data_IF_008043270974
#
_entry.id   IF_008043270974
#
_cell.length_a   1.000
_cell.length_b   1.000
_cell.length_c   1.000
_cell.angle_alpha   90.00
_cell.angle_beta   90.00
_cell.angle_gamma   90.00
#
_symmetry.space_group_name_H-M   'P 1'
#
loop_
_entity.id
_entity.type
_entity.pdbx_description
1 polymer ?
#
# COMPACT_ATOMS: atom_id res chain seq x y z
N UNK A 1 32.55 5.78 40.70
CA UNK A 1 31.87 5.88 39.45
C UNK A 1 30.86 5.18 39.18
N UNK A 2 29.63 5.69 38.31
CA UNK A 2 28.69 5.32 37.80
C UNK A 2 29.11 4.97 36.64
N UNK A 3 29.15 4.05 35.74
CA UNK A 3 29.09 3.92 34.66
C UNK A 3 27.82 4.15 34.08
N UNK A 4 27.94 4.89 33.33
CA UNK A 4 26.80 5.35 32.76
C UNK A 4 26.35 4.16 31.43
N UNK A 5 25.50 3.61 31.72
CA UNK A 5 25.09 2.68 30.58
C UNK A 5 25.28 3.12 29.17
N UNK A 6 26.44 2.64 28.77
CA UNK A 6 26.21 2.84 27.37
C UNK A 6 24.72 2.24 26.49
N UNK A 7 24.42 3.22 25.84
CA UNK A 7 23.44 3.08 25.16
C UNK A 7 23.01 3.99 23.91
N UNK A 8 22.03 3.42 23.02
CA UNK A 8 21.35 3.93 22.06
C UNK A 8 20.81 4.55 22.21
N UNK A 9 20.83 6.00 21.13
CA UNK A 9 19.32 7.00 21.39
C UNK A 9 18.38 6.31 20.64
N UNK A 10 16.72 6.75 21.29
CA UNK A 10 15.81 6.53 20.54
C UNK A 10 15.21 6.07 19.44
N UNK A 11 16.02 6.70 18.35
CA UNK A 11 16.09 6.88 16.94
C UNK A 11 16.82 5.87 16.39
N UNK A 12 18.22 5.23 17.54
CA UNK A 12 18.89 3.95 16.81
C UNK A 12 19.92 4.70 16.09
N UNK A 13 20.17 6.39 16.12
CA UNK A 13 21.18 7.02 14.69
C UNK A 13 22.41 7.39 15.99
N UNK A 14 22.58 7.61 16.91
CA UNK A 14 23.45 7.71 17.86
C UNK A 14 23.43 7.06 18.77
N UNK A 15 25.61 6.89 19.16
CA UNK A 15 25.60 6.31 20.18
C UNK A 15 25.93 6.55 21.23
N UNK A 16 25.65 6.47 22.69
CA UNK A 16 26.09 7.46 23.53
C UNK A 16 28.01 6.84 23.93
N UNK A 17 29.00 7.09 23.75
CA UNK A 17 30.02 6.94 24.10
C UNK A 17 30.58 6.18 25.77
N UNK A 18 29.50 7.14 26.30
CA UNK A 18 30.31 7.38 28.15
C UNK A 18 30.64 8.81 28.54
N UNK A 19 30.75 9.65 27.10
CA UNK A 19 30.88 11.04 27.61
C UNK A 19 30.13 12.00 25.90
N UNK A 20 30.22 11.41 25.02
CA UNK A 20 29.13 12.23 23.97
C UNK A 20 28.35 11.51 23.00
N UNK A 21 27.77 11.94 22.69
CA UNK A 21 26.65 10.92 21.68
C UNK A 21 27.36 11.04 20.12
N UNK A 22 27.83 9.77 19.77
CA UNK A 22 28.68 9.67 18.07
C UNK A 22 27.52 9.18 17.60
N UNK A 23 27.50 9.70 15.83
CA UNK A 23 27.04 8.69 15.06
C UNK A 23 27.46 7.34 15.34
N UNK A 24 26.11 6.49 15.27
CA UNK A 24 25.83 5.29 15.28
C UNK A 24 25.95 4.69 14.06
N UNK A 25 25.82 5.13 13.05
CA UNK A 25 26.19 4.84 11.47
C UNK A 25 27.47 5.52 10.63
N UNK A 26 28.05 4.65 9.97
CA UNK A 26 29.16 5.08 9.27
C UNK A 26 28.55 5.66 8.39
N UNK A 27 28.79 6.75 7.41
CA UNK A 27 28.91 7.94 6.55
C UNK A 27 28.54 7.28 5.14
N UNK A 28 28.45 6.55 4.77
CA UNK A 28 27.92 5.87 3.75
C UNK A 28 26.59 4.80 4.21
N UNK A 29 26.45 4.54 5.74
CA UNK A 29 25.03 3.88 5.90
C UNK A 29 25.45 2.35 6.07
N UNK A 30 26.53 1.79 5.60
CA UNK A 30 26.72 0.39 4.99
C UNK A 30 26.74 -0.51 6.98
N UNK A 31 27.16 0.54 7.89
CA UNK A 31 27.11 -0.53 8.82
C UNK A 31 26.65 0.26 10.29
N UNK A 32 26.35 -0.03 11.00
CA UNK A 32 26.05 -0.02 12.40
C UNK A 32 26.78 -0.46 13.91
N UNK A 33 27.22 0.70 14.67
CA UNK A 33 27.58 0.13 15.52
C UNK A 33 26.70 0.00 16.82
N UNK A 34 26.83 -1.72 17.14
CA UNK A 34 25.48 -1.99 18.07
C UNK A 34 26.32 -2.37 19.74
N UNK A 35 27.28 -1.02 19.79
CA UNK A 35 27.91 -1.00 20.90
C UNK A 35 29.18 -1.41 21.26
N UNK A 36 29.73 -2.40 20.51
CA UNK A 36 30.97 -2.85 21.15
C UNK A 36 31.70 -3.45 19.43
N UNK A 37 30.75 -3.85 18.42
CA UNK A 37 31.14 -3.74 17.63
C UNK A 37 30.53 -3.07 16.44
N UNK A 38 30.86 -2.32 14.91
CA UNK A 38 30.07 -2.10 13.93
C UNK A 38 29.90 -3.60 13.22
N UNK A 39 28.40 -3.83 13.15
CA UNK A 39 28.05 -4.43 12.21
C UNK A 39 27.39 -4.26 10.95
N UNK A 40 27.52 -5.01 10.17
CA UNK A 40 27.50 -5.05 8.32
C UNK A 40 25.12 -3.80 8.98
N UNK A 41 25.12 -2.86 8.68
CA UNK A 41 23.62 -2.92 8.56
C UNK A 41 22.86 -3.57 8.17
N UNK A 42 22.36 -4.38 8.56
CA UNK A 42 21.67 -5.92 7.69
C UNK A 42 21.27 -5.39 6.68
N UNK A 43 21.62 -6.01 5.27
CA UNK A 43 21.45 -5.97 4.03
C UNK A 43 19.93 -5.71 4.12
N UNK A 44 19.42 -4.15 3.40
CA UNK A 44 18.04 -3.82 3.81
C UNK A 44 17.03 -5.09 3.07
N UNK A 45 17.75 -5.87 2.45
CA UNK A 45 16.49 -7.40 2.70
C UNK A 45 16.10 -7.95 3.89
N UNK A 46 16.84 -7.79 5.01
CA UNK A 46 16.50 -8.53 6.25
C UNK A 46 15.50 -7.53 7.04
N UNK A 47 15.41 -6.41 6.65
CA UNK A 47 14.58 -5.03 6.72
C UNK A 47 13.29 -5.57 5.81
N UNK A 48 13.53 -6.00 5.16
CA UNK A 48 12.47 -6.61 3.96
C UNK A 48 11.59 -7.67 4.69
N UNK A 49 11.70 -8.41 5.05
CA UNK A 49 11.19 -9.69 5.56
C UNK A 49 9.99 -9.35 6.07
N UNK A 50 8.72 -9.38 5.96
CA UNK A 50 6.97 -9.17 6.15
C UNK A 50 7.43 -10.15 7.11
N UNK A 51 6.78 -9.12 8.31
CA UNK A 51 6.59 -9.65 9.77
C UNK A 51 5.20 -10.52 9.53
N UNK A 52 5.33 -12.12 10.93
CA UNK A 52 4.15 -12.72 10.38
C UNK A 52 2.53 -12.52 10.03
N UNK A 53 2.56 -11.05 10.60
CA UNK A 53 1.27 -10.54 11.14
C UNK A 53 0.84 -9.38 9.38
N UNK A 54 2.28 -9.21 8.53
CA UNK A 54 2.04 -8.55 7.41
C UNK A 54 1.91 -9.32 6.40
N UNK A 55 2.24 -10.61 6.72
CA UNK A 55 2.10 -11.69 5.52
C UNK A 55 0.31 -12.23 6.10
N UNK A 56 0.09 -12.50 6.89
CA UNK A 56 -1.54 -12.77 7.24
C UNK A 56 -2.46 -11.90 6.72
N UNK A 57 -1.68 -9.99 6.57
CA UNK A 57 -2.48 -9.32 5.91
C UNK A 57 -2.59 -9.83 4.14
N UNK A 58 -1.12 -9.59 3.82
CA UNK A 58 -1.32 -10.09 2.30
C UNK A 58 -1.80 -11.13 1.72
N UNK A 59 -1.87 -12.65 2.79
CA UNK A 59 -2.81 -13.20 2.62
C UNK A 59 -3.75 -13.57 2.51
N UNK A 60 -4.41 -12.68 3.55
CA UNK A 60 -6.42 -12.09 3.36
C UNK A 60 -6.62 -11.61 2.05
N UNK A 61 -5.55 -10.40 2.03
CA UNK A 61 -5.70 -10.32 0.43
C UNK A 61 -6.05 -10.91 -0.81
N UNK A 62 -4.93 -11.82 -0.62
CA UNK A 62 -5.05 -12.63 -2.12
C UNK A 62 -6.00 -13.88 -2.21
N UNK A 63 -6.63 -14.17 -1.07
CA UNK A 63 -8.04 -14.41 -0.83
C UNK A 63 -8.97 -13.58 -1.20
N UNK A 64 -9.22 -12.83 -0.35
CA UNK A 64 -10.13 -11.79 -1.06
C UNK A 64 -10.05 -11.33 -2.83
N UNK A 65 -9.00 -11.52 -3.65
CA UNK A 65 -8.66 -11.50 -4.60
C UNK A 65 -9.05 -12.39 -5.76
N UNK A 66 -8.65 -13.92 -5.31
CA UNK A 66 -9.33 -15.21 -5.71
C UNK A 66 -10.97 -15.52 -5.70
N UNK A 67 -11.40 -15.03 -4.30
CA UNK A 67 -12.97 -14.97 -4.07
C UNK A 67 -13.71 -14.35 -5.26
N UNK A 68 -13.26 -13.00 -5.32
CA UNK A 68 -13.76 -11.87 -6.15
C UNK A 68 -13.76 -12.60 -7.77
N UNK A 69 -12.64 -13.02 -7.97
CA UNK A 69 -12.54 -13.53 -9.24
C UNK A 69 -13.25 -15.04 -10.03
N UNK A 70 -13.28 -15.57 -8.59
CA UNK A 70 -13.67 -17.08 -8.80
C UNK A 70 -15.50 -16.32 -8.58
N UNK A 71 -16.16 -15.18 -8.13
CA UNK A 71 -17.40 -14.99 -7.98
C UNK A 71 -17.56 -14.49 -9.35
N UNK A 72 -17.06 -13.49 -10.47
CA UNK A 72 -16.96 -12.86 -11.53
C UNK A 72 -17.20 -13.83 -12.66
N UNK A 73 -16.23 -14.82 -12.38
CA UNK A 73 -16.44 -15.67 -13.30
C UNK A 73 -17.83 -16.75 -13.17
N UNK A 74 -17.80 -16.69 -12.10
CA UNK A 74 -19.62 -17.58 -11.61
C UNK A 74 -20.64 -16.81 -12.55
N UNK A 75 -20.72 -15.56 -12.20
CA UNK A 75 -21.60 -14.57 -12.28
C UNK A 75 -21.71 -14.00 -13.94
N UNK A 76 -21.04 -14.68 -14.75
CA UNK A 76 -20.59 -14.54 -16.15
C UNK A 76 -21.38 -15.46 -17.18
N UNK A 77 -21.96 -16.62 -16.49
CA UNK A 77 -22.39 -17.84 -16.90
C UNK A 77 -23.04 -17.40 -17.75
N UNK A 78 -23.14 -17.88 -18.88
CA UNK A 78 -24.02 -17.12 -20.50
C UNK A 78 -25.34 -17.56 -20.41
N UNK A 79 -26.03 -18.49 -19.68
CA UNK A 79 -27.35 -18.75 -19.44
C UNK A 79 -28.29 -17.84 -19.24
N UNK A 80 -27.96 -16.62 -18.84
CA UNK A 80 -28.65 -15.90 -18.27
C UNK A 80 -28.44 -13.84 -18.54
N UNK A 81 -26.69 -14.18 -19.54
CA UNK A 81 -26.72 -12.60 -20.02
C UNK A 81 -27.45 -12.53 -21.71
N UNK A 82 -27.94 -13.42 -21.97
CA UNK A 82 -28.91 -13.95 -23.31
C UNK A 82 -29.79 -12.73 -23.85
N UNK A 83 -30.62 -13.13 -22.56
CA UNK A 83 -32.09 -12.43 -22.45
C UNK A 83 -32.72 -11.34 -21.41
N UNK A 84 -31.95 -10.99 -20.31
CA UNK A 84 -32.54 -9.74 -19.70
C UNK A 84 -31.33 -8.48 -19.31
N UNK A 85 -32.08 -7.46 -18.63
CA UNK A 85 -31.03 -6.04 -18.55
C UNK A 85 -30.46 -7.09 -17.25
N UNK A 86 -29.17 -6.53 -17.25
CA UNK A 86 -28.28 -6.74 -16.02
C UNK A 86 -28.95 -6.87 -14.69
N UNK A 87 -28.97 -8.31 -14.47
CA UNK A 87 -30.20 -8.40 -12.67
C UNK A 87 -29.60 -7.76 -11.98
N UNK A 88 -30.26 -6.96 -11.57
CA UNK A 88 -29.77 -5.93 -9.92
C UNK A 88 -28.98 -6.54 -8.90
N UNK A 89 -28.89 -7.61 -8.47
CA UNK A 89 -28.05 -8.38 -7.66
C UNK A 89 -26.87 -8.12 -8.54
N UNK A 90 -26.52 -8.80 -9.36
CA UNK A 90 -24.82 -8.56 -9.61
C UNK A 90 -24.37 -7.27 -9.86
N UNK A 91 -25.16 -6.19 -10.23
CA UNK A 91 -24.49 -4.98 -9.76
C UNK A 91 -24.44 -4.49 -8.27
N UNK A 92 -25.54 -4.82 -7.27
CA UNK A 92 -25.08 -4.39 -6.18
C UNK A 92 -24.38 -5.30 -5.78
N UNK A 93 -23.96 -6.87 -6.24
CA UNK A 93 -22.45 -7.57 -5.30
C UNK A 93 -21.35 -6.98 -6.04
N UNK A 94 -21.40 -6.81 -7.12
CA UNK A 94 -20.26 -6.31 -7.74
C UNK A 94 -19.43 -4.89 -7.31
N UNK A 95 -20.85 -4.05 -6.73
CA UNK A 95 -20.53 -2.50 -6.29
C UNK A 95 -19.83 -2.51 -4.73
N UNK A 96 -20.60 -3.66 -3.71
CA UNK A 96 -20.59 -3.74 -2.91
C UNK A 96 -18.99 -4.19 -2.33
N UNK A 97 -18.15 -5.60 -3.55
CA UNK A 97 -17.37 -5.93 -3.40
C UNK A 97 -16.39 -5.14 -3.92
N UNK A 98 -16.58 -3.87 -4.58
CA UNK A 98 -15.50 -2.81 -4.79
C UNK A 98 -15.54 -1.82 -3.85
N UNK A 99 -16.26 -1.83 -2.99
CA UNK A 99 -16.71 -0.86 -1.69
C UNK A 99 -15.43 -1.89 -0.88
N UNK A 100 -15.52 -2.84 -0.48
CA UNK A 100 -15.00 -3.26 0.47
C UNK A 100 -13.66 -3.73 0.31
N UNK A 101 -12.93 -3.59 -1.18
CA UNK A 101 -11.92 -3.59 -1.70
C UNK A 101 -11.13 -2.43 -1.47
N UNK A 102 -11.63 -1.37 -1.92
CA UNK A 102 -11.22 0.31 -1.64
C UNK A 102 -11.16 0.46 -0.07
N UNK A 103 -12.00 0.30 0.59
CA UNK A 103 -12.24 0.63 2.38
C UNK A 103 -10.83 -0.40 2.93
N UNK A 104 -10.86 -1.82 2.63
CA UNK A 104 -9.54 -2.49 3.08
C UNK A 104 -8.16 -1.88 2.47
N UNK A 105 -8.19 -1.26 1.16
CA UNK A 105 -6.74 -0.82 0.77
C UNK A 105 -6.65 0.45 1.42
N UNK A 106 -7.51 1.06 1.69
CA UNK A 106 -7.61 2.74 2.39
C UNK A 106 -6.87 2.19 4.19
N UNK A 107 -7.57 1.27 4.91
CA UNK A 107 -6.97 0.85 6.11
C UNK A 107 -5.60 0.13 5.92
N UNK A 108 -5.58 -0.87 4.80
CA UNK A 108 -4.30 -1.66 4.62
C UNK A 108 -2.99 -0.42 4.25
N UNK A 109 -3.19 0.42 3.75
CA UNK A 109 -2.11 1.57 2.83
C UNK A 109 -1.69 2.37 4.00
N UNK A 110 -2.77 2.54 4.84
CA UNK A 110 -2.61 3.63 6.20
C UNK A 110 -2.00 3.15 6.89
N UNK A 111 -2.03 1.63 7.61
CA UNK A 111 -0.96 1.16 8.11
C UNK A 111 0.22 0.52 7.64
N UNK A 112 0.29 0.22 6.46
CA UNK A 112 1.57 -0.35 5.80
C UNK A 112 2.18 1.09 6.02
N UNK A 113 1.85 2.41 5.23
CA UNK A 113 2.66 3.86 5.12
C UNK A 113 3.22 3.93 6.61
N UNK A 114 2.39 4.28 7.77
CA UNK A 114 2.53 4.09 9.48
C UNK A 114 4.29 3.24 9.40
N UNK A 115 3.79 2.05 9.05
CA UNK A 115 5.31 1.38 9.27
C UNK A 115 6.17 1.65 8.54
N UNK A 116 6.43 2.53 7.20
CA UNK A 116 6.96 3.04 6.17
C UNK A 116 7.32 1.83 5.32
N UNK A 117 6.42 0.81 5.09
CA UNK A 117 6.35 -0.26 4.32
C UNK A 117 5.91 0.29 2.90
N UNK A 118 6.65 1.17 2.05
CA UNK A 118 5.77 2.16 1.11
C UNK A 118 5.51 1.01 -0.60
N UNK A 119 6.86 -0.05 -0.18
CA UNK A 119 7.21 -1.13 -1.48
C UNK A 119 6.02 -1.94 -1.64
N UNK A 120 5.45 -1.95 -0.04
CA UNK A 120 3.82 -2.99 -0.28
C UNK A 120 3.17 -2.48 -0.35
N UNK A 121 2.76 -1.04 -0.26
CA UNK A 121 1.95 -0.58 -0.73
C UNK A 121 2.00 -0.41 -2.20
N UNK A 122 2.63 0.40 -3.06
CA UNK A 122 3.19 0.01 -4.44
C UNK A 122 2.61 -0.95 -4.98
N UNK A 123 2.95 -2.49 -4.33
CA UNK A 123 2.45 -3.74 -4.72
C UNK A 123 0.90 -3.85 -4.68
N UNK A 124 0.29 -3.55 -3.42
CA UNK A 124 -1.08 -3.16 -3.13
C UNK A 124 -1.81 -2.56 -4.04
N UNK A 125 -1.30 -1.47 -4.47
CA UNK A 125 -1.89 -0.75 -5.59
C UNK A 125 -1.96 -1.18 -7.21
N UNK A 126 -0.97 -1.37 -7.22
CA UNK A 126 -0.69 -2.46 -8.41
C UNK A 126 -1.34 -3.39 -8.98
N UNK A 127 -1.94 -4.49 -8.33
CA UNK A 127 -2.17 -5.45 -8.11
C UNK A 127 -4.19 -5.22 -8.10
N UNK A 128 -4.65 -4.02 -7.21
CA UNK A 128 -5.78 -3.60 -7.19
C UNK A 128 -6.09 -3.00 -8.87
N UNK A 129 -4.85 -2.33 -9.52
CA UNK A 129 -5.46 -1.87 -10.65
C UNK A 129 -5.72 -2.72 -11.85
N UNK A 130 -4.40 -3.60 -11.68
CA UNK A 130 -4.12 -4.91 -12.48
C UNK A 130 -5.65 -5.67 -12.77
N UNK A 131 -5.96 -5.64 -11.80
CA UNK A 131 -7.61 -7.03 -11.24
C UNK A 131 -8.74 -5.82 -11.86
N UNK A 132 -8.49 -4.42 -11.31
CA UNK A 132 -9.91 -4.00 -11.85
C UNK A 132 -9.61 -4.18 -13.76
N UNK A 133 -8.22 -3.60 -14.05
CA UNK A 133 -7.86 -3.85 -15.63
C UNK A 133 -8.47 -5.66 -16.14
N UNK A 134 -8.52 -6.57 -15.27
CA UNK A 134 -8.63 -7.87 -15.62
C UNK A 134 -10.00 -7.89 -15.81
N UNK A 135 -10.68 -7.32 -15.07
CA UNK A 135 -12.19 -7.70 -14.96
C UNK A 135 -13.59 -6.56 -16.11
N UNK A 136 -12.64 -5.29 -16.33
CA UNK A 136 -12.74 -4.57 -17.53
C UNK A 136 -12.79 -5.36 -18.62
N UNK A 137 -11.82 -6.05 -19.16
CA UNK A 137 -11.53 -6.97 -20.22
C UNK A 137 -12.22 -7.73 -20.10
N UNK A 138 -12.91 -8.61 -19.13
CA UNK A 138 -13.21 -9.86 -19.01
C UNK A 138 -15.40 -9.26 -19.42
N UNK A 139 -15.24 -7.96 -19.09
CA UNK A 139 -16.75 -7.01 -19.13
C UNK A 139 -16.84 -6.95 -20.63
N UNK A 140 -15.93 -6.50 -21.39
CA UNK A 140 -15.71 -5.90 -22.77
C UNK A 140 -15.88 -7.20 -23.46
N UNK A 141 -15.44 -8.61 -23.03
CA UNK A 141 -15.41 -9.57 -23.79
C UNK A 141 -16.79 -10.84 -23.77
N UNK A 142 -17.72 -10.16 -22.71
CA UNK A 142 -19.23 -10.81 -22.19
C UNK A 142 -20.22 -10.13 -23.02
N UNK A 143 -19.70 -9.11 -23.51
CA UNK A 143 -20.97 -8.40 -23.62
C UNK A 143 -21.15 -8.66 -25.27
N UNK A 144 -22.31 -8.76 -25.85
CA UNK A 144 -22.78 -10.01 -27.13
C UNK A 144 -22.45 -8.51 -28.14
N UNK A 145 -22.25 -8.58 -29.23
CA UNK A 145 -21.91 -7.46 -30.11
C UNK A 145 -23.41 -7.95 -31.02
N UNK A 146 -24.33 -6.80 -31.43
CA UNK A 146 -25.11 -7.17 -32.47
C UNK A 146 -25.08 -7.26 -33.53
N UNK A 147 -25.22 -8.12 -34.73
CA UNK A 147 -25.18 -8.03 -35.64
C UNK A 147 -25.32 -6.88 -36.53
N UNK A 148 -24.43 -6.29 -37.48
CA UNK A 148 -24.30 -4.86 -37.83
C UNK A 148 -23.97 -3.87 -36.96
N UNK A 149 -23.43 -3.71 -36.30
CA UNK A 149 -23.16 -2.41 -35.26
C UNK A 149 -21.59 -2.93 -34.23
N UNK A 150 -20.83 -2.45 -35.33
CA UNK A 150 -19.46 -2.62 -35.11
C UNK A 150 -19.15 -1.76 -34.15
N UNK A 151 -18.97 -0.11 -34.32
CA UNK A 151 -18.61 0.51 -33.87
C UNK A 151 -18.89 0.87 -31.89
N UNK A 152 -20.22 -0.18 -32.00
CA UNK A 152 -21.05 0.11 -30.80
C UNK A 152 -19.89 -0.39 -29.35
N UNK A 153 -19.16 -1.35 -29.82
CA UNK A 153 -18.03 -2.01 -29.13
C UNK A 153 -16.97 -1.39 -28.72
N UNK A 154 -16.37 -0.68 -29.36
CA UNK A 154 -15.75 0.77 -29.15
C UNK A 154 -15.66 1.74 -28.55
N UNK A 155 -16.86 2.06 -28.26
CA UNK A 155 -17.61 3.16 -27.89
C UNK A 155 -17.88 3.02 -26.41
N UNK A 156 -18.39 1.73 -26.45
CA UNK A 156 -18.63 1.19 -25.16
C UNK A 156 -17.36 0.63 -24.04
N UNK A 157 -16.57 0.42 -25.10
CA UNK A 157 -14.76 0.09 -24.55
C UNK A 157 -14.44 1.62 -23.95
N UNK A 158 -14.28 2.44 -24.57
CA UNK A 158 -13.67 3.84 -24.34
C UNK A 158 -14.43 4.22 -22.96
N UNK A 159 -15.84 3.82 -22.72
CA UNK A 159 -16.54 4.37 -21.60
C UNK A 159 -16.21 4.02 -20.46
N UNK A 160 -16.24 2.66 -20.46
CA UNK A 160 -15.53 1.90 -19.24
C UNK A 160 -14.28 1.56 -19.10
N UNK A 161 -13.32 2.39 -20.06
CA UNK A 161 -11.96 2.35 -19.71
C UNK A 161 -12.42 3.98 -18.76
N UNK A 162 -12.69 5.17 -19.43
CA UNK A 162 -13.14 6.25 -18.41
C UNK A 162 -13.28 6.22 -17.13
N UNK A 163 -14.54 5.17 -17.43
CA UNK A 163 -15.62 4.78 -15.84
C UNK A 163 -14.28 4.29 -14.87
N UNK A 164 -13.27 3.60 -15.08
CA UNK A 164 -12.51 2.99 -14.84
C UNK A 164 -10.73 3.58 -13.85
N UNK A 165 -10.17 4.31 -15.45
CA UNK A 165 -9.51 5.07 -15.12
C UNK A 165 -9.53 6.42 -13.74
N UNK A 166 -10.92 7.05 -13.93
CA UNK A 166 -11.30 7.56 -12.59
C UNK A 166 -11.26 7.68 -11.24
N UNK A 167 -11.84 6.88 -11.09
CA UNK A 167 -11.57 6.07 -9.99
C UNK A 167 -10.47 5.54 -9.52
N UNK A 168 -9.60 4.92 -9.94
CA UNK A 168 -8.21 4.33 -10.15
C UNK A 168 -7.49 5.45 -9.85
N UNK A 169 -7.50 6.36 -10.96
CA UNK A 169 -6.79 7.73 -10.53
C UNK A 169 -6.78 8.46 -8.69
N UNK A 170 -8.35 8.18 -8.79
CA UNK A 170 -8.78 9.27 -8.07
C UNK A 170 -7.96 8.27 -6.62
N UNK A 171 -8.05 6.98 -6.24
CA UNK A 171 -7.67 6.02 -5.18
C UNK A 171 -5.92 6.35 -5.33
N UNK A 172 -5.20 6.26 -6.63
CA UNK A 172 -3.76 7.29 -6.83
C UNK A 172 -3.22 8.13 -6.11
N UNK A 173 -3.96 8.97 -6.42
CA UNK A 173 -4.02 10.49 -5.94
C UNK A 173 -4.13 10.34 -4.64
N UNK A 174 -5.44 9.85 -4.25
CA UNK A 174 -5.63 9.80 -2.30
C UNK A 174 -4.77 9.66 -1.60
N UNK A 175 -3.61 8.21 -2.14
CA UNK A 175 -3.32 7.41 -1.52
C UNK A 175 -1.65 8.25 -1.35
N UNK A 176 -1.32 9.00 -2.60
CA UNK A 176 -0.34 9.80 -2.71
C UNK A 176 -0.32 10.97 -1.80
N UNK A 177 -1.56 11.61 -1.53
CA UNK A 177 -1.23 12.96 -1.45
C UNK A 177 -1.64 12.82 0.32
N UNK A 178 -2.42 11.33 0.97
CA UNK A 178 -2.39 11.22 2.50
C UNK A 178 -0.86 10.73 2.66
N UNK A 179 0.06 9.56 1.74
CA UNK A 179 1.17 9.32 1.82
C UNK A 179 2.09 10.51 2.14
N UNK A 180 1.78 11.62 1.38
CA UNK A 180 2.79 12.82 1.45
C UNK A 180 2.37 13.90 2.57
N UNK A 181 1.41 13.46 3.35
CA UNK A 181 0.88 14.60 4.25
C UNK A 181 1.32 14.14 5.38
N UNK A 182 1.34 12.75 5.85
CA UNK A 182 2.21 12.07 7.00
C UNK A 182 3.38 11.88 6.94
N UNK A 183 4.28 12.06 5.62
CA UNK A 183 5.05 12.10 5.76
C UNK A 183 6.04 13.74 6.62
N UNK A 184 4.89 14.95 5.59
CA UNK A 184 5.46 16.05 6.20
C UNK A 184 5.24 15.98 7.84
N UNK A 185 4.06 15.47 8.29
CA UNK A 185 4.02 15.47 9.44
C UNK A 185 4.71 14.97 10.41
N UNK A 186 4.84 13.66 9.88
CA UNK A 186 6.07 13.26 11.03
C UNK A 186 7.52 13.81 10.83
N UNK A 187 7.98 14.65 9.95
CA UNK A 187 9.11 15.15 9.90
C UNK A 187 8.85 16.59 10.63
N UNK A 188 7.78 17.15 10.84
CA UNK A 188 7.70 18.32 11.47
C UNK A 188 8.02 17.72 13.44
N UNK A 189 7.10 17.08 13.21
CA UNK A 189 7.26 16.43 14.99
C UNK A 189 9.14 15.93 14.91
N UNK A 190 9.22 15.37 14.41
CA UNK A 190 11.00 15.34 15.24
C UNK A 190 11.73 16.39 14.69
N UNK A 191 11.25 17.75 14.24
CA UNK A 191 11.74 19.19 14.27
C UNK A 191 11.60 19.67 15.42
N UNK A 192 10.62 19.41 15.93
CA UNK A 192 10.20 19.79 17.63
C UNK A 192 10.61 19.43 18.47
N UNK A 193 10.99 17.92 18.72
CA UNK A 193 11.32 17.05 19.91
C UNK A 193 13.44 17.56 19.58
N UNK A 194 13.71 18.00 18.53
CA UNK A 194 15.05 17.82 18.38
C UNK A 194 15.52 19.56 19.30
N UNK A 195 14.86 20.67 19.22
CA UNK A 195 14.92 21.87 19.61
C UNK A 195 14.54 21.99 21.07
N UNK A 196 13.83 21.16 21.67
CA UNK A 196 13.48 21.44 23.16
C UNK A 196 14.40 20.17 24.21
N UNK A 197 15.56 19.26 23.31
CA UNK A 197 16.71 18.84 24.13
C UNK A 197 17.85 19.55 24.04
N UNK A 198 17.88 20.46 22.63
CA UNK A 198 18.93 21.95 22.71
C UNK A 198 19.04 22.92 23.89
N UNK A 199 17.62 22.77 24.58
CA UNK A 199 17.37 24.45 25.39
C UNK A 199 17.86 23.92 26.50
N UNK A 200 17.69 22.39 26.93
CA UNK A 200 17.88 21.58 27.99
C UNK A 200 19.42 21.37 28.59
N UNK A 201 20.31 21.47 27.78
CA UNK A 201 21.33 21.56 27.47
C UNK A 201 22.37 22.29 28.11
N UNK A 202 21.98 23.77 27.64
CA UNK A 202 22.41 25.20 27.58
C UNK A 202 22.43 26.09 29.00
N UNK A 203 21.51 24.87 30.13
CA UNK A 203 21.15 25.92 31.44
C UNK A 203 21.72 24.81 31.97
#
# INVERSE_FOLDING_TARGET
>A
MSLASVQHSADGQWWWDGTQWVPAWTPDGQWWFDGSHWRRAGTSAERRRLSRREWVVVAAWAVGWAVAVAWAIWAATPDDVANAPMPAPMLISGVGLLLCLVAGLLATSGWLAARRRWFVVVLLVLGVTGAVLAWYVAAMLAVPVPEGQPDIQDDAAAAGLMLIALPTFGVVAALSGIGAGVGVLIRNFRSSRGRQMSSTVAS
#
